data_IF_206628898687
#
_entry.id   IF_206628898687
#
_cell.length_a   1.000
_cell.length_b   1.000
_cell.length_c   1.000
_cell.angle_alpha   90.00
_cell.angle_beta   90.00
_cell.angle_gamma   90.00
#
_symmetry.space_group_name_H-M   'P 1'
#
loop_
_entity.id
_entity.type
_entity.pdbx_description
1 polymer ?
#
# COMPACT_ATOMS: atom_id res chain seq x y z
N UNK A 1 13.55 -18.00 -2.80
CA UNK A 1 13.63 -16.64 -2.64
C UNK A 1 13.35 -16.12 -3.67
N UNK A 2 12.66 -14.52 -3.05
CA UNK A 2 12.40 -13.26 -4.29
C UNK A 2 11.22 -13.69 -5.30
N UNK A 3 10.26 -14.89 -5.08
CA UNK A 3 8.90 -14.35 -5.93
C UNK A 3 8.24 -14.13 -5.79
N UNK A 4 7.62 -13.75 -4.38
CA UNK A 4 6.44 -13.73 -3.89
C UNK A 4 6.19 -11.77 -3.73
N UNK A 5 7.15 -10.87 -3.61
CA UNK A 5 7.26 -9.45 -3.41
C UNK A 5 6.93 -9.42 -1.91
N UNK A 6 6.03 -10.83 -0.59
CA UNK A 6 6.26 -9.78 0.96
C UNK A 6 6.90 -8.70 1.29
N UNK A 7 8.52 -9.04 1.19
CA UNK A 7 9.44 -8.17 2.05
C UNK A 7 9.69 -7.19 1.01
N UNK A 8 9.02 -6.81 0.30
CA UNK A 8 8.93 -5.22 -0.36
C UNK A 8 9.60 -4.04 0.55
N UNK A 9 10.24 -3.61 0.43
CA UNK A 9 11.02 -2.59 1.40
C UNK A 9 11.47 -1.14 0.00
N UNK A 10 11.23 0.13 0.63
CA UNK A 10 12.06 1.34 -0.19
C UNK A 10 13.56 1.25 0.21
N UNK A 11 14.19 1.61 -0.90
CA UNK A 11 15.51 1.23 -0.56
C UNK A 11 15.80 2.54 -1.54
N UNK A 12 16.41 3.88 -1.43
CA UNK A 12 16.14 5.32 -1.68
C UNK A 12 15.15 5.40 -2.54
N UNK A 13 14.14 5.26 -2.10
CA UNK A 13 12.94 5.44 -2.92
C UNK A 13 12.52 4.56 -3.60
N UNK A 14 13.36 3.48 -4.17
CA UNK A 14 13.00 2.15 -4.74
C UNK A 14 12.57 1.21 -4.20
N UNK A 15 11.66 0.18 -5.08
CA UNK A 15 10.82 -0.93 -4.24
C UNK A 15 11.84 -2.06 -4.33
N UNK A 16 12.30 -2.66 -3.69
CA UNK A 16 13.21 -4.23 -3.63
C UNK A 16 13.03 -4.98 -2.54
N UNK A 17 13.06 -6.23 -2.93
CA UNK A 17 12.78 -7.26 -2.18
C UNK A 17 13.83 -7.10 -0.64
N UNK A 18 13.72 -7.16 0.14
CA UNK A 18 14.95 -7.58 1.30
C UNK A 18 15.03 -8.93 1.21
N UNK A 19 14.44 -9.85 0.78
CA UNK A 19 15.00 -11.21 0.90
C UNK A 19 16.65 -11.16 -0.21
N UNK A 20 16.47 -10.78 -1.08
CA UNK A 20 17.40 -10.73 -1.77
C UNK A 20 18.18 -9.76 -1.88
N UNK A 21 18.09 -8.60 -1.05
CA UNK A 21 19.44 -7.51 -0.44
C UNK A 21 20.36 -7.59 0.22
N UNK A 22 21.33 -8.23 0.17
CA UNK A 22 22.69 -8.12 0.94
C UNK A 22 22.68 -6.89 1.92
N UNK A 23 23.57 -7.36 2.95
CA UNK A 23 23.86 -5.87 4.19
C UNK A 23 24.95 -5.11 3.34
N UNK A 24 25.59 -5.57 2.79
CA UNK A 24 26.62 -4.82 1.96
C UNK A 24 26.39 -4.19 1.18
N UNK A 25 24.81 -4.11 0.50
CA UNK A 25 24.09 -3.44 -0.86
C UNK A 25 23.30 -2.55 -0.19
N UNK A 26 22.73 -2.66 1.36
CA UNK A 26 21.80 -2.01 2.27
C UNK A 26 23.05 -0.60 3.19
N UNK A 27 24.13 -1.34 3.06
CA UNK A 27 24.72 0.01 3.95
C UNK A 27 24.94 1.05 3.45
N UNK A 28 24.71 2.27 4.27
CA UNK A 28 24.78 3.72 3.89
C UNK A 28 23.41 4.00 3.30
N UNK A 29 22.50 3.33 2.67
CA UNK A 29 21.33 3.42 1.65
C UNK A 29 19.82 3.61 2.89
N UNK A 30 19.13 4.74 2.38
CA UNK A 30 17.89 4.67 3.29
C UNK A 30 17.22 3.53 3.20
N UNK A 31 16.33 3.13 3.69
CA UNK A 31 15.59 1.71 3.89
C UNK A 31 14.17 2.61 4.26
N UNK A 32 13.45 1.88 4.33
CA UNK A 32 11.98 2.34 4.13
C UNK A 32 10.98 0.61 4.48
N UNK A 33 10.66 0.58 5.76
CA UNK A 33 9.45 -0.75 5.70
C UNK A 33 8.28 0.13 6.36
N UNK A 34 7.25 -0.67 5.87
CA UNK A 34 5.37 -0.69 5.76
C UNK A 34 5.43 0.33 6.92
N UNK A 35 6.24 0.52 7.73
CA UNK A 35 6.25 0.77 9.46
C UNK A 35 6.67 2.19 9.09
N UNK A 36 7.86 2.72 8.43
CA UNK A 36 8.62 3.98 8.15
C UNK A 36 7.66 4.90 7.13
N UNK A 37 6.89 3.82 6.22
CA UNK A 37 6.18 4.61 5.41
C UNK A 37 5.04 6.23 5.63
N UNK A 38 4.67 5.98 6.67
CA UNK A 38 3.47 7.27 7.47
C UNK A 38 3.40 6.56 8.78
N UNK A 39 4.14 7.22 9.41
CA UNK A 39 4.17 7.29 11.32
C UNK A 39 2.88 6.94 11.72
N UNK A 40 1.65 7.67 11.08
CA UNK A 40 0.26 7.89 11.46
C UNK A 40 -0.80 7.44 10.28
N UNK A 41 0.18 6.39 9.50
CA UNK A 41 -0.73 5.73 8.85
C UNK A 41 -1.60 6.55 7.68
N UNK A 42 -1.16 7.89 7.50
CA UNK A 42 -1.90 8.61 6.86
C UNK A 42 -1.75 8.33 5.38
N UNK A 43 -0.53 7.87 4.62
CA UNK A 43 0.12 7.59 3.35
C UNK A 43 -1.43 7.32 2.25
N UNK A 44 -1.52 8.08 1.39
CA UNK A 44 -2.66 7.72 0.65
C UNK A 44 -3.18 6.15 0.42
N UNK A 45 -1.74 5.54 -0.16
CA UNK A 45 -1.91 4.14 -0.29
C UNK A 45 -2.45 3.13 0.88
N UNK A 46 -2.18 3.59 1.74
CA UNK A 46 -2.27 2.89 3.28
C UNK A 46 -4.01 3.10 3.40
N UNK A 47 -4.67 4.14 3.02
CA UNK A 47 -5.60 5.04 3.47
C UNK A 47 -6.58 4.11 2.13
N UNK A 48 -6.22 4.07 1.10
CA UNK A 48 -6.77 3.41 -0.14
C UNK A 48 -7.15 1.96 0.33
N UNK A 49 -6.16 1.00 0.48
CA UNK A 49 -6.04 0.12 0.66
C UNK A 49 -7.37 -0.78 1.57
N UNK A 50 -7.03 0.33 2.99
CA UNK A 50 -8.40 -0.27 4.05
C UNK A 50 -9.75 0.19 3.26
N UNK A 51 -10.01 1.12 2.53
CA UNK A 51 -11.16 1.79 2.00
C UNK A 51 -11.40 1.18 0.81
N UNK A 52 -10.80 0.65 0.24
CA UNK A 52 -11.25 -0.67 -0.92
C UNK A 52 -11.49 -2.29 -0.05
N UNK A 53 -11.23 -2.17 0.68
CA UNK A 53 -10.61 -3.68 1.56
C UNK A 53 -9.71 -4.55 0.51
N UNK A 54 -8.77 -4.21 -0.46
CA UNK A 54 -7.55 -4.84 -0.91
C UNK A 54 -7.14 -5.67 0.15
N UNK A 55 -7.48 -6.04 0.79
CA UNK A 55 -6.57 -6.88 2.05
C UNK A 55 -7.90 -7.98 2.97
N UNK A 56 -6.86 -9.16 2.78
CA UNK A 56 -7.49 -10.70 2.83
C UNK A 56 -7.37 -10.84 4.54
N UNK A 57 -6.08 -12.07 3.86
CA UNK A 57 -4.94 -12.40 5.02
C UNK A 57 -3.96 -11.81 5.77
N UNK A 58 -3.61 -10.12 4.77
CA UNK A 58 -2.46 -9.40 4.86
C UNK A 58 -1.32 -9.67 4.90
N UNK A 59 -0.81 -10.99 4.81
CA UNK A 59 0.20 -11.27 4.51
C UNK A 59 1.31 -10.55 3.01
N UNK A 60 0.86 -10.40 2.15
CA UNK A 60 1.43 -10.04 0.85
C UNK A 60 1.04 -8.20 1.04
N UNK A 61 0.20 -7.76 1.81
CA UNK A 61 0.08 -6.42 2.21
C UNK A 61 0.86 -5.26 2.01
N UNK A 62 1.48 -5.92 3.20
CA UNK A 62 2.88 -4.81 3.34
C UNK A 62 3.65 -4.45 1.97
N UNK A 63 3.94 -5.56 1.53
CA UNK A 63 5.12 -5.68 0.12
C UNK A 63 4.13 -4.85 -1.19
N UNK A 64 2.64 -5.25 -1.38
CA UNK A 64 2.07 -4.52 -1.91
C UNK A 64 2.04 -2.89 -1.98
N UNK A 65 1.27 -2.29 -1.06
CA UNK A 65 1.54 -1.31 -0.42
C UNK A 65 3.11 -0.18 -0.64
N UNK A 66 4.19 -1.13 0.02
CA UNK A 66 5.39 -0.34 -0.73
C UNK A 66 5.21 -0.10 -1.88
N UNK A 67 5.40 -1.77 -3.13
CA UNK A 67 5.70 -1.12 -4.16
C UNK A 67 4.37 -0.44 -4.98
N UNK A 68 3.13 0.03 -4.57
CA UNK A 68 2.43 0.58 -4.89
C UNK A 68 2.77 2.31 -4.75
N UNK A 69 3.82 2.32 -3.12
CA UNK A 69 4.21 3.89 -3.13
C UNK A 69 4.88 4.33 -4.01
N UNK A 70 6.03 3.04 -4.40
CA UNK A 70 7.19 3.70 -4.89
C UNK A 70 6.70 3.76 -6.48
N UNK A 71 5.61 3.01 -7.20
CA UNK A 71 4.91 3.68 -8.41
C UNK A 71 4.44 4.63 -8.44
N UNK A 72 3.59 5.16 -7.15
CA UNK A 72 2.87 6.72 -7.25
C UNK A 72 3.70 7.48 -7.24
N UNK A 73 4.90 7.58 -6.32
CA UNK A 73 6.20 8.61 -6.68
C UNK A 73 6.55 9.37 -7.99
N UNK A 74 6.31 8.05 -8.94
CA UNK A 74 6.92 8.19 -9.81
C UNK A 74 5.98 8.64 -11.33
N UNK A 75 4.55 8.00 -11.07
CA UNK A 75 4.12 7.80 -11.89
C UNK A 75 2.35 7.96 -10.84
N UNK A 76 1.51 9.44 -10.53
CA UNK A 76 0.73 9.57 -10.06
C UNK A 76 -0.77 9.06 -10.37
N UNK A 77 -0.88 9.11 -11.55
CA UNK A 77 -2.35 8.00 -12.76
C UNK A 77 -2.15 7.44 -13.82
N UNK A 78 -1.53 5.95 -12.67
CA UNK A 78 -1.26 4.54 -13.54
C UNK A 78 -2.59 4.14 -14.07
N UNK A 79 -2.47 3.22 -15.38
CA UNK A 79 -3.12 2.37 -15.87
C UNK A 79 -2.91 0.78 -15.12
N UNK A 80 -3.64 0.22 -15.07
CA UNK A 80 -4.14 -1.24 -15.28
C UNK A 80 -3.04 -2.08 -15.54
N UNK A 81 -2.36 -1.22 -16.79
CA UNK A 81 -1.24 -2.13 -17.00
C UNK A 81 0.19 -1.94 -16.17
N UNK A 82 0.38 -0.52 -16.02
CA UNK A 82 1.72 -0.09 -15.40
C UNK A 82 1.65 -0.36 -13.57
N UNK A 83 0.63 -0.53 -13.18
CA UNK A 83 0.10 -1.52 -11.58
C UNK A 83 0.71 -3.22 -11.69
N UNK A 84 0.36 -3.56 -12.94
CA UNK A 84 0.48 -4.99 -13.11
C UNK A 84 2.17 -5.37 -13.14
N UNK A 85 2.49 -4.34 -13.77
CA UNK A 85 4.04 -4.25 -13.92
C UNK A 85 4.99 -4.17 -12.92
N UNK A 86 4.27 -3.21 -12.45
CA UNK A 86 4.81 -2.17 -11.26
C UNK A 86 4.64 -3.16 -9.85
N UNK A 87 3.76 -3.97 -9.50
CA UNK A 87 3.21 -4.70 -8.33
C UNK A 87 3.26 -6.20 -8.31
N UNK A 88 4.21 -6.70 -8.95
CA UNK A 88 4.03 -8.41 -9.09
C UNK A 88 4.43 -8.91 -8.00
N UNK A 89 3.67 -8.65 -6.97
CA UNK A 89 3.35 -9.25 -5.61
C UNK A 89 2.62 -10.53 -5.85
N UNK A 90 2.79 -11.59 -5.02
CA UNK A 90 1.69 -12.85 -4.97
C UNK A 90 0.93 -12.62 -4.15
N UNK A 91 -0.57 -12.90 -4.53
CA UNK A 91 -1.47 -12.76 -3.34
C UNK A 91 -2.07 -13.83 -3.30
N UNK A 92 -2.05 -15.00 -2.69
CA UNK A 92 -3.09 -16.41 -2.69
C UNK A 92 -4.61 -16.16 -2.60
N UNK A 93 -5.00 -14.84 -1.77
CA UNK A 93 -6.40 -14.58 -2.09
C UNK A 93 -7.13 -13.94 -3.06
N UNK A 94 -6.42 -13.51 -4.27
CA UNK A 94 -6.66 -13.01 -5.14
C UNK A 94 -7.03 -11.32 -5.59
N UNK A 95 -6.69 -10.80 -3.92
CA UNK A 95 -7.20 -9.05 -4.12
C UNK A 95 -7.05 -8.38 -5.27
N UNK A 96 -6.23 -8.72 -6.37
CA UNK A 96 -5.65 -8.01 -7.30
C UNK A 96 -6.65 -6.92 -7.68
N UNK A 97 -8.25 -7.11 -8.19
CA UNK A 97 -8.90 -6.23 -8.80
C UNK A 97 -9.54 -4.95 -7.59
N UNK A 98 -8.97 -5.33 -6.71
CA UNK A 98 -9.74 -4.45 -5.51
C UNK A 98 -7.77 -3.86 -5.18
N UNK A 99 -6.92 -4.32 -5.68
CA UNK A 99 -5.73 -3.71 -5.51
C UNK A 99 -5.76 -2.90 -6.64
N UNK A 100 -5.89 -2.85 -7.53
CA UNK A 100 -6.10 -2.00 -8.98
C UNK A 100 -6.70 -0.51 -8.73
N UNK A 101 -8.11 -0.66 -8.02
CA UNK A 101 -8.74 0.37 -7.65
C UNK A 101 -8.05 1.43 -6.33
N UNK A 102 -7.79 0.15 -5.32
CA UNK A 102 -7.08 0.87 -4.49
C UNK A 102 -5.80 1.72 -4.70
N UNK A 103 -5.42 1.34 -5.76
CA UNK A 103 -3.63 2.16 -6.47
C UNK A 103 -4.35 3.50 -6.96
N UNK A 104 -5.20 2.69 -7.84
CA UNK A 104 -5.40 4.35 -8.79
C UNK A 104 -6.68 5.28 -8.17
N UNK A 105 -7.31 4.77 -6.90
CA UNK A 105 -7.71 6.12 -5.60
C UNK A 105 -6.79 6.45 -5.07
N UNK A 106 -5.84 5.79 -4.83
CA UNK A 106 -4.69 6.42 -3.92
C UNK A 106 -3.62 7.66 -4.95
N UNK A 107 -3.71 7.54 -6.12
CA UNK A 107 -3.03 8.35 -6.98
C UNK A 107 -3.99 9.77 -7.22
N UNK A 108 -5.59 9.42 -7.19
CA UNK A 108 -6.65 10.41 -7.60
C UNK A 108 -6.02 11.66 -5.95
N UNK A 109 -6.13 10.60 -4.53
CA UNK A 109 -5.95 11.39 -3.47
C UNK A 109 -4.82 11.81 -3.35
N UNK A 110 -3.62 11.71 -3.62
CA UNK A 110 -2.50 12.30 -3.90
C UNK A 110 -2.33 13.50 -4.85
N UNK A 111 -3.46 13.56 -6.15
CA UNK A 111 -3.46 14.60 -7.19
C UNK A 111 -4.53 15.70 -6.18
N UNK A 112 -4.67 15.44 -5.40
CA UNK A 112 -6.47 16.22 -4.67
C UNK A 112 -8.02 15.95 -5.12
N UNK A 113 -7.41 15.77 -5.86
CA UNK A 113 -8.97 15.06 -6.66
C UNK A 113 -10.07 14.30 -5.77
N UNK A 114 -9.30 13.68 -4.56
CA UNK A 114 -10.32 13.19 -4.06
C UNK A 114 -9.61 13.05 -2.26
N UNK A 115 -10.49 13.07 -1.46
CA UNK A 115 -10.57 12.39 0.07
C UNK A 115 -10.86 11.17 0.22
N UNK A 116 -10.14 10.33 1.51
CA UNK A 116 -10.72 9.14 1.89
C UNK A 116 -11.00 9.01 3.08
N UNK A 117 -12.41 9.08 3.91
CA UNK A 117 -12.78 9.62 5.07
C UNK A 117 -13.08 8.40 5.35
N UNK A 118 -13.35 7.26 4.86
CA UNK A 118 -13.38 5.68 5.32
C UNK A 118 -12.56 5.32 6.18
N UNK A 119 -11.47 5.27 6.53
CA UNK A 119 -9.82 5.43 7.19
C UNK A 119 -9.98 5.55 8.70
N UNK A 120 -10.32 4.92 9.91
CA UNK A 120 -10.08 6.11 11.32
C UNK A 120 -9.21 6.79 11.58
N UNK A 121 -9.08 8.54 11.68
CA UNK A 121 -7.72 9.18 11.81
C UNK A 121 -6.91 8.19 12.69
N UNK A 122 -5.68 8.40 11.63
CA UNK A 122 -4.77 7.96 12.74
C UNK A 122 -4.63 8.09 14.03
N UNK A 123 -4.11 7.02 14.69
CA UNK A 123 -3.90 6.72 16.53
C UNK A 123 -5.55 6.93 17.13
N UNK A 124 -6.56 6.30 16.32
CA UNK A 124 -7.53 6.30 16.95
C UNK A 124 -7.86 4.88 17.12
N UNK A 125 -8.40 4.57 18.92
CA UNK A 125 -8.00 3.06 19.25
C UNK A 125 -9.93 3.07 18.84
N UNK A 126 -9.90 1.26 18.54
CA UNK A 126 -11.23 0.73 18.03
C UNK A 126 -12.53 1.69 18.94
N UNK A 127 -12.47 2.25 20.06
CA UNK A 127 -13.73 2.74 20.66
C UNK A 127 -13.66 4.17 20.39
N UNK A 128 -12.56 4.73 19.53
CA UNK A 128 -12.23 6.00 19.38
C UNK A 128 -12.88 6.38 17.81
N UNK A 129 -12.95 5.59 17.36
CA UNK A 129 -13.00 5.03 15.79
C UNK A 129 -14.30 5.60 15.12
N UNK A 130 -14.83 6.57 14.50
CA UNK A 130 -15.84 6.96 13.81
C UNK A 130 -16.89 5.66 13.57
N UNK A 131 -18.19 6.18 13.63
CA UNK A 131 -19.01 4.47 13.46
C UNK A 131 -18.37 4.58 11.82
N UNK A 132 -18.90 3.47 11.40
CA UNK A 132 -18.51 3.19 9.77
C UNK A 132 -19.83 3.74 8.59
N UNK A 133 -18.90 4.29 7.98
CA UNK A 133 -20.15 4.05 6.87
C UNK A 133 -21.63 3.31 7.08
N UNK A 134 -22.56 3.52 7.32
CA UNK A 134 -23.94 2.69 7.21
C UNK A 134 -23.50 2.03 5.82
N UNK A 135 -23.19 2.72 4.70
CA UNK A 135 -23.07 2.03 3.34
C UNK A 135 -22.32 0.51 3.76
N UNK A 136 -20.94 0.51 4.89
CA UNK A 136 -20.09 -0.17 4.74
C UNK A 136 -20.97 -1.63 5.32
N UNK A 137 -22.15 -1.64 6.00
CA UNK A 137 -22.76 -2.37 6.99
C UNK A 137 -23.51 -3.69 6.37
N UNK A 138 -22.71 -4.63 5.54
CA UNK A 138 -22.86 -5.83 4.81
C UNK A 138 -23.85 -6.62 6.23
N UNK A 139 -25.09 -6.67 6.63
CA UNK A 139 -26.18 -7.56 6.77
C UNK A 139 -26.26 -8.66 6.81
#
# INVERSE_FOLDING_TARGET
AGDCGACMVLVDGQAMRSCQLSLAEAEGRQVVTIEGLSRDRSHAVQQAFVAEQAIQCGFCTPGMVISAAALLAVNADPSEADIKAAVPNLCRCGVYPRLVRAIQRAGRVMRGLELISAAPPPGTTPHEAPPTDPALRHE
#
